data_IF_309084045342
#
_entry.id   IF_309084045342
#
_cell.length_a   1.000
_cell.length_b   1.000
_cell.length_c   1.000
_cell.angle_alpha   90.00
_cell.angle_beta   90.00
_cell.angle_gamma   90.00
#
_symmetry.space_group_name_H-M   'P 1'
#
loop_
_entity.id
_entity.type
_entity.pdbx_description
1 polymer ?
#
# COMPACT_ATOMS: atom_id res chain seq x y z
N UNK A 1 5.77 -15.26 10.90
CA UNK A 1 4.36 -13.87 10.91
C UNK A 1 3.83 -14.30 9.41
N UNK A 2 3.87 -15.27 8.26
CA UNK A 2 3.47 -15.02 7.18
C UNK A 2 1.99 -15.14 7.55
N UNK A 3 1.21 -15.42 8.16
CA UNK A 3 -0.15 -15.61 8.30
C UNK A 3 -0.62 -14.48 9.71
N UNK A 4 -1.40 -13.34 9.36
CA UNK A 4 -1.33 -12.78 10.72
C UNK A 4 -2.81 -13.33 10.77
N UNK A 5 -3.31 -13.64 12.02
CA UNK A 5 -5.00 -14.03 12.42
C UNK A 5 -5.65 -12.34 12.25
N UNK A 6 -6.96 -12.84 12.12
CA UNK A 6 -7.37 -11.50 12.44
C UNK A 6 -7.63 -10.09 13.63
N UNK A 7 -7.11 -11.17 14.86
CA UNK A 7 -6.91 -10.56 15.82
C UNK A 7 -5.15 -9.38 15.65
N UNK A 8 -4.53 -10.44 15.06
CA UNK A 8 -3.27 -9.31 14.86
C UNK A 8 -2.98 -8.63 13.70
N UNK A 9 -3.91 -8.68 12.88
CA UNK A 9 -4.21 -7.45 12.13
C UNK A 9 -4.90 -6.04 12.37
N UNK A 10 -5.85 -6.60 13.24
CA UNK A 10 -6.39 -5.64 14.28
C UNK A 10 -5.68 -5.17 15.14
N UNK A 11 -4.52 -5.88 15.48
CA UNK A 11 -3.30 -4.88 16.55
C UNK A 11 -2.98 -3.94 15.16
N UNK A 12 -1.99 -4.23 14.30
CA UNK A 12 -1.55 -3.63 13.38
C UNK A 12 -2.18 -2.75 13.12
N UNK A 13 -3.27 -2.61 12.64
CA UNK A 13 -4.30 -1.34 12.51
C UNK A 13 -4.23 -0.32 13.67
N UNK A 14 -4.60 -0.87 14.70
CA UNK A 14 -4.04 0.01 16.23
C UNK A 14 -3.08 1.02 16.59
N UNK A 15 -2.01 -0.04 16.46
CA UNK A 15 -0.92 0.30 16.14
C UNK A 15 -0.19 1.28 15.36
N UNK A 16 -0.81 1.40 14.39
CA UNK A 16 -0.25 2.08 12.92
C UNK A 16 0.83 1.74 12.79
N UNK A 17 1.11 0.24 12.91
CA UNK A 17 2.20 -0.08 12.53
C UNK A 17 2.41 -0.72 10.72
N UNK A 18 3.75 -0.08 10.01
CA UNK A 18 3.94 -0.28 8.94
C UNK A 18 3.89 -1.16 8.47
N UNK A 19 2.88 -1.69 7.73
CA UNK A 19 2.49 -3.38 6.87
C UNK A 19 3.48 -3.44 6.50
N UNK A 20 4.57 -2.68 5.45
CA UNK A 20 5.69 -3.02 4.89
C UNK A 20 6.77 -3.88 6.16
N UNK A 21 7.08 -2.98 7.03
CA UNK A 21 7.60 -3.77 8.26
C UNK A 21 7.41 -5.06 8.49
N UNK A 22 6.20 -4.91 8.65
CA UNK A 22 5.44 -6.33 9.19
C UNK A 22 6.33 -7.31 8.01
N UNK A 23 5.38 -7.16 6.99
CA UNK A 23 5.71 -7.88 6.03
C UNK A 23 7.73 -8.30 5.44
N UNK A 24 8.73 -7.12 5.88
CA UNK A 24 9.82 -7.51 5.98
C UNK A 24 10.38 -8.53 7.24
N UNK A 25 9.58 -8.44 8.25
CA UNK A 25 10.07 -8.89 9.63
C UNK A 25 8.98 -10.77 9.18
N UNK A 26 8.35 -10.46 8.36
CA UNK A 26 7.70 -11.80 7.78
C UNK A 26 8.27 -12.77 6.91
N UNK A 27 9.66 -12.27 6.65
CA UNK A 27 10.47 -12.52 5.18
C UNK A 27 11.45 -13.26 5.98
N UNK A 28 11.88 -13.10 7.35
CA UNK A 28 13.01 -13.41 8.24
C UNK A 28 12.45 -14.25 9.19
N UNK A 29 11.03 -14.13 9.58
CA UNK A 29 10.81 -15.21 10.42
C UNK A 29 10.71 -16.35 10.36
N UNK A 30 11.33 -17.63 10.66
CA UNK A 30 11.05 -18.86 10.95
C UNK A 30 9.40 -18.96 11.22
N UNK A 31 8.57 -19.88 10.32
CA UNK A 31 7.36 -20.43 10.44
C UNK A 31 6.84 -20.62 11.69
N UNK A 32 6.00 -19.82 12.61
CA UNK A 32 6.04 -20.14 13.77
C UNK A 32 5.19 -21.81 13.72
N UNK A 33 6.06 -22.97 14.90
CA UNK A 33 5.62 -24.10 15.18
C UNK A 33 4.41 -23.37 16.37
N UNK A 34 3.54 -24.34 16.80
CA UNK A 34 2.31 -24.41 17.43
C UNK A 34 3.27 -24.79 18.38
N UNK A 35 3.21 -24.24 19.94
CA UNK A 35 3.67 -25.12 20.98
C UNK A 35 3.13 -26.75 20.69
N UNK A 36 3.96 -27.75 21.29
CA UNK A 36 3.29 -28.95 21.36
C UNK A 36 2.10 -28.83 22.40
N UNK A 37 1.32 -29.58 21.95
CA UNK A 37 0.28 -29.99 23.14
C UNK A 37 1.27 -31.06 24.19
N UNK A 38 1.00 -30.13 25.64
CA UNK A 38 2.27 -30.63 26.59
C UNK A 38 1.66 -31.78 27.31
N UNK A 39 0.11 -31.91 27.07
CA UNK A 39 -0.87 -33.19 27.56
C UNK A 39 -0.24 -34.31 26.98
N UNK A 40 0.33 -34.55 25.92
CA UNK A 40 0.64 -35.82 25.36
C UNK A 40 1.80 -35.89 26.05
N UNK A 41 2.57 -35.39 26.91
CA UNK A 41 3.96 -35.73 27.43
C UNK A 41 3.93 -36.14 28.80
N UNK A 42 2.44 -35.82 29.30
CA UNK A 42 2.65 -35.95 30.42
C UNK A 42 2.95 -38.17 30.33
N UNK A 43 2.25 -38.62 29.84
CA UNK A 43 2.51 -40.24 29.95
C UNK A 43 4.14 -40.60 29.95
N UNK A 44 4.74 -39.70 29.69
CA UNK A 44 6.07 -39.89 29.42
C UNK A 44 6.78 -39.42 31.01
N UNK A 45 6.60 -39.20 31.34
CA UNK A 45 7.23 -38.87 32.89
C UNK A 45 6.64 -40.11 33.75
N UNK A 46 8.15 -40.61 34.59
CA UNK A 46 8.49 -41.69 35.17
C UNK A 46 7.20 -41.53 36.50
N UNK A 47 7.39 -42.81 37.14
CA UNK A 47 6.19 -42.55 37.92
C UNK A 47 6.64 -41.26 39.76
N UNK A 48 8.30 -41.80 39.63
CA UNK A 48 8.77 -41.33 40.38
C UNK A 48 8.58 -39.90 40.42
N UNK A 49 9.05 -39.13 39.35
CA UNK A 49 8.90 -37.26 38.84
C UNK A 49 7.48 -36.85 38.86
N UNK A 50 6.06 -37.72 38.94
CA UNK A 50 5.14 -37.23 38.87
C UNK A 50 4.91 -37.08 40.51
N UNK A 51 5.07 -38.30 41.26
CA UNK A 51 5.01 -37.85 42.40
C UNK A 51 5.67 -37.11 43.46
N UNK A 52 7.03 -36.72 42.95
CA UNK A 52 8.10 -35.64 43.20
C UNK A 52 7.15 -34.01 43.22
N UNK A 53 6.37 -33.75 41.80
CA UNK A 53 5.77 -32.47 41.47
C UNK A 53 4.56 -32.93 42.50
N UNK A 54 3.84 -33.77 42.59
CA UNK A 54 2.40 -33.60 43.53
C UNK A 54 2.82 -33.73 44.80
N UNK A 55 4.11 -33.57 45.47
CA UNK A 55 4.28 -33.89 46.74
C UNK A 55 4.85 -31.69 46.53
N UNK A 56 5.77 -31.50 45.75
CA UNK A 56 5.61 -29.64 45.41
C UNK A 56 4.92 -29.32 45.67
N UNK A 57 3.66 -29.58 44.90
CA UNK A 57 2.27 -28.69 44.94
C UNK A 57 1.70 -29.24 46.37
N UNK A 58 1.98 -30.43 46.92
CA UNK A 58 1.12 -30.25 48.77
C UNK A 58 1.73 -28.94 49.09
N UNK A 59 3.20 -28.75 48.96
CA UNK A 59 4.41 -28.28 49.58
C UNK A 59 3.93 -26.97 49.53
N UNK A 60 2.67 -26.65 48.39
CA UNK A 60 2.72 -25.57 47.83
C UNK A 60 4.08 -24.09 47.40
N UNK A 61 4.90 -25.11 46.98
CA UNK A 61 6.21 -24.53 46.57
C UNK A 61 6.28 -23.38 45.37
N UNK A 62 6.48 -22.21 45.40
CA UNK A 62 6.66 -21.10 44.07
C UNK A 62 6.98 -22.01 42.74
N UNK A 63 6.18 -21.58 41.75
CA UNK A 63 6.43 -21.93 40.21
C UNK A 63 6.78 -23.57 40.02
N UNK A 64 5.96 -24.01 40.38
CA UNK A 64 5.61 -25.31 40.58
C UNK A 64 5.61 -25.77 39.26
N UNK A 65 4.10 -25.36 38.35
CA UNK A 65 3.39 -25.23 37.32
C UNK A 65 4.55 -25.28 36.23
N UNK A 66 5.62 -24.18 36.17
CA UNK A 66 6.31 -23.37 35.69
C UNK A 66 7.49 -24.84 35.30
N UNK A 67 7.82 -25.58 36.37
CA UNK A 67 8.90 -26.39 36.53
C UNK A 67 8.47 -27.43 36.02
N UNK A 68 7.42 -27.76 35.92
CA UNK A 68 6.62 -29.06 35.40
C UNK A 68 6.25 -28.63 33.40
N UNK A 69 5.98 -27.52 33.38
CA UNK A 69 5.33 -27.31 31.71
C UNK A 69 6.82 -27.07 30.78
N UNK A 70 8.05 -26.64 31.75
CA UNK A 70 9.61 -26.44 31.53
C UNK A 70 10.13 -28.71 31.60
N UNK A 71 9.77 -28.72 32.04
CA UNK A 71 9.60 -30.70 31.93
C UNK A 71 9.52 -31.22 30.61
N UNK A 72 8.31 -30.96 30.51
CA UNK A 72 7.63 -31.35 29.58
C UNK A 72 7.83 -31.06 28.08
N UNK A 73 8.36 -29.62 28.29
CA UNK A 73 8.96 -29.11 26.86
C UNK A 73 10.43 -30.00 26.69
N UNK A 74 11.43 -30.20 27.76
CA UNK A 74 12.48 -30.72 28.11
C UNK A 74 12.36 -32.06 27.20
N UNK A 75 11.12 -32.93 27.87
CA UNK A 75 10.69 -34.22 27.05
C UNK A 75 10.23 -34.26 25.62
N UNK A 76 9.46 -33.36 25.46
CA UNK A 76 9.22 -32.86 23.85
C UNK A 76 10.21 -32.44 22.74
N UNK A 77 11.48 -32.35 23.45
CA UNK A 77 12.70 -32.23 22.31
C UNK A 77 12.63 -31.02 22.39
N UNK A 78 11.73 -30.03 22.85
CA UNK A 78 11.84 -28.66 23.15
C UNK A 78 13.12 -27.88 24.01
N UNK A 79 14.82 -28.29 23.93
CA UNK A 79 15.65 -28.15 24.29
C UNK A 79 15.88 -27.03 24.84
N UNK A 80 15.62 -26.18 25.80
CA UNK A 80 15.71 -24.84 26.18
C UNK A 80 17.34 -24.32 26.51
N UNK A 81 18.25 -25.36 26.33
CA UNK A 81 19.67 -24.80 25.99
C UNK A 81 19.91 -24.99 24.41
N UNK A 82 19.55 -24.97 23.73
CA UNK A 82 19.49 -24.98 22.25
C UNK A 82 18.94 -23.08 22.25
N UNK A 83 20.24 -22.16 22.38
CA UNK A 83 19.91 -20.94 21.88
C UNK A 83 19.18 -21.29 20.25
N UNK A 84 18.11 -20.21 20.48
CA UNK A 84 17.68 -20.34 18.96
C UNK A 84 18.57 -19.78 17.68
N UNK A 85 18.86 -21.29 17.06
CA UNK A 85 19.98 -20.92 16.05
C UNK A 85 20.76 -19.56 15.64
N UNK A 86 21.50 -19.46 16.93
CA UNK A 86 22.59 -18.23 16.65
C UNK A 86 22.14 -17.43 16.01
N UNK A 87 21.92 -15.85 15.98
CA UNK A 87 22.20 -15.12 15.86
C UNK A 87 22.58 -14.31 14.30
N UNK A 88 22.37 -15.05 13.31
CA UNK A 88 22.36 -15.21 11.71
C UNK A 88 21.43 -14.34 11.86
N UNK A 89 21.48 -13.09 11.59
CA UNK A 89 20.59 -11.86 10.87
C UNK A 89 19.14 -11.52 11.58
N UNK A 90 19.05 -11.44 12.90
CA UNK A 90 18.33 -10.23 13.12
C UNK A 90 18.89 -9.32 12.68
N UNK A 91 18.03 -8.84 11.72
CA UNK A 91 18.27 -8.15 10.84
C UNK A 91 18.49 -6.72 11.98
N UNK A 92 19.26 -5.72 11.99
CA UNK A 92 18.59 -4.79 12.69
C UNK A 92 17.66 -3.72 12.33
N UNK A 93 17.26 -3.31 12.95
CA UNK A 93 15.75 -2.33 13.00
C UNK A 93 15.90 -1.65 11.59
N UNK A 94 17.31 -0.72 11.59
CA UNK A 94 17.74 -0.20 10.69
C UNK A 94 17.39 -1.07 8.69
N UNK A 95 17.69 -2.30 8.99
CA UNK A 95 17.92 -2.95 7.81
C UNK A 95 16.57 -3.48 7.51
N UNK A 96 15.53 -3.82 8.67
CA UNK A 96 14.02 -4.04 8.17
C UNK A 96 13.28 -2.54 7.83
N UNK A 97 13.82 -1.65 8.12
CA UNK A 97 13.47 0.02 7.81
C UNK A 97 14.01 0.45 6.59
N UNK A 98 15.29 0.03 6.04
CA UNK A 98 15.36 0.29 4.73
C UNK A 98 14.95 -0.93 3.53
N UNK A 99 14.29 -2.13 4.02
CA UNK A 99 13.71 -2.69 3.27
C UNK A 99 12.55 -2.63 3.21
N UNK A 100 11.68 -1.77 3.95
CA UNK A 100 10.25 -1.04 4.51
C UNK A 100 10.39 0.01 3.07
N UNK A 101 11.27 0.66 2.91
CA UNK A 101 11.14 2.09 2.63
C UNK A 101 11.59 1.37 1.00
N UNK A 102 12.06 0.93 0.80
CA UNK A 102 12.50 0.27 -0.64
C UNK A 102 11.54 -0.29 -1.18
N UNK A 103 10.52 -1.26 -0.26
CA UNK A 103 9.14 -1.29 -0.84
C UNK A 103 8.31 -0.66 -1.25
N UNK A 104 8.26 0.56 0.08
CA UNK A 104 7.51 1.76 0.02
C UNK A 104 7.45 2.53 -1.71
N UNK A 105 8.15 2.90 -1.75
CA UNK A 105 9.10 3.18 -3.00
C UNK A 105 8.90 2.57 -3.84
N UNK A 106 8.94 1.22 -4.43
CA UNK A 106 8.30 0.69 -5.13
C UNK A 106 6.97 0.80 -5.50
N UNK A 107 6.15 0.23 -4.66
CA UNK A 107 4.78 0.44 -4.36
C UNK A 107 3.95 2.18 -4.70
N UNK A 108 4.77 3.20 -4.20
CA UNK A 108 4.78 4.28 -5.09
C UNK A 108 4.39 4.52 -6.61
N UNK A 109 6.21 4.39 -6.68
CA UNK A 109 6.80 4.34 -7.65
C UNK A 109 5.16 3.48 -8.73
N UNK A 110 4.93 2.26 -8.49
CA UNK A 110 4.03 1.46 -9.50
C UNK A 110 2.54 2.02 -9.58
N UNK A 111 2.19 2.67 -8.28
CA UNK A 111 1.04 3.44 -8.04
C UNK A 111 0.90 4.75 -9.47
N UNK A 112 1.93 5.61 -9.23
CA UNK A 112 2.10 6.69 -10.12
C UNK A 112 2.28 5.79 -11.68
N UNK A 113 3.21 4.86 -12.11
CA UNK A 113 3.13 3.66 -13.28
C UNK A 113 1.42 3.62 -13.62
N UNK A 114 0.98 3.19 -12.61
CA UNK A 114 -0.47 3.26 -13.02
C UNK A 114 -1.84 4.15 -13.53
N UNK A 115 -1.57 5.46 -12.54
CA UNK A 115 -1.96 6.27 -12.29
C UNK A 115 -1.73 7.28 -14.15
N UNK A 116 -0.36 7.80 -14.35
CA UNK A 116 -0.27 7.79 -15.59
C UNK A 116 -0.51 6.90 -16.86
N UNK A 117 -0.47 5.67 -16.55
CA UNK A 117 -1.13 4.66 -18.08
C UNK A 117 -2.97 4.82 -17.50
N UNK A 118 -3.50 4.96 -17.08
CA UNK A 118 -4.96 5.50 -16.88
C UNK A 118 -5.17 6.73 -17.64
N UNK A 119 -4.35 7.63 -16.78
CA UNK A 119 -4.34 8.82 -17.51
C UNK A 119 -4.18 9.06 -19.05
N UNK A 120 -3.04 8.46 -19.56
CA UNK A 120 -3.29 7.96 -21.05
C UNK A 120 -3.91 7.57 -21.75
N UNK A 121 -4.62 6.30 -21.33
CA UNK A 121 -5.90 5.60 -22.14
C UNK A 121 -6.58 6.70 -21.87
N UNK A 122 -7.05 7.40 -20.83
CA UNK A 122 -8.44 8.51 -20.92
C UNK A 122 -7.88 9.67 -22.07
N UNK A 123 -6.77 9.96 -22.84
CA UNK A 123 -6.35 10.74 -23.14
C UNK A 123 -6.26 10.07 -24.64
N UNK A 124 -6.30 8.74 -24.28
CA UNK A 124 -6.08 7.94 -26.11
C UNK A 124 -7.60 7.61 -26.10
N UNK A 125 -8.42 7.79 -25.42
CA UNK A 125 -9.76 7.16 -25.62
C UNK A 125 -10.42 8.65 -26.21
N UNK A 126 -9.94 10.13 -25.90
CA UNK A 126 -10.56 11.25 -26.24
C UNK A 126 -10.05 11.48 -27.65
N UNK A 127 -8.85 10.97 -28.19
CA UNK A 127 -8.06 11.37 -29.50
C UNK A 127 -9.63 11.33 -30.52
N UNK A 128 -9.99 9.87 -30.60
CA UNK A 128 -11.17 9.71 -32.08
C UNK A 128 -12.26 11.15 -31.73
N UNK A 129 -12.33 11.55 -30.02
CA UNK A 129 -14.00 12.59 -29.90
C UNK A 129 -13.31 14.07 -30.10
N UNK A 130 -11.86 14.05 -30.38
CA UNK A 130 -10.85 15.14 -30.21
C UNK A 130 -11.43 16.31 -31.18
N UNK A 131 -11.86 16.03 -32.50
CA UNK A 131 -13.22 17.08 -33.22
C UNK A 131 -14.32 17.41 -32.67
N UNK A 132 -15.44 15.99 -32.49
CA UNK A 132 -16.23 16.24 -31.44
C UNK A 132 -16.18 17.28 -30.37
N UNK A 133 -15.06 17.02 -29.64
CA UNK A 133 -15.12 17.95 -28.42
C UNK A 133 -14.59 19.42 -29.17
N UNK A 134 -13.91 19.74 -29.68
CA UNK A 134 -13.68 21.31 -30.11
C UNK A 134 -15.32 21.89 -30.70
N UNK A 135 -16.32 20.59 -31.52
CA UNK A 135 -17.14 21.07 -31.88
C UNK A 135 -17.93 21.66 -30.40
N UNK A 136 -18.33 21.07 -29.86
CA UNK A 136 -18.50 20.92 -28.59
C UNK A 136 -18.10 22.27 -27.55
N UNK A 137 -17.31 22.52 -27.80
CA UNK A 137 -16.40 23.99 -27.22
C UNK A 137 -16.99 24.98 -27.90
N UNK A 138 -16.54 25.02 -29.56
CA UNK A 138 -17.55 26.39 -30.17
C UNK A 138 -19.21 26.38 -29.86
N UNK A 139 -19.52 25.19 -29.16
CA UNK A 139 -21.37 25.78 -29.04
C UNK A 139 -21.60 26.22 -27.69
N UNK A 140 -20.41 25.30 -26.83
CA UNK A 140 -20.25 26.32 -25.49
C UNK A 140 -20.33 27.64 -25.04
N UNK A 141 -19.15 28.07 -26.24
CA UNK A 141 -19.11 29.13 -26.18
C UNK A 141 -19.97 30.45 -27.09
N UNK A 142 -21.26 29.58 -27.69
CA UNK A 142 -21.83 30.42 -28.58
C UNK A 142 -23.45 30.59 -27.29
N UNK A 143 -23.44 29.61 -26.26
CA UNK A 143 -24.75 29.87 -25.26
C UNK A 143 -24.15 30.93 -24.24
N UNK A 144 -23.00 31.68 -24.43
CA UNK A 144 -23.18 32.60 -23.46
C UNK A 144 -23.40 32.89 -21.96
N UNK A 145 -23.24 31.67 -21.37
CA UNK A 145 -23.31 31.89 -20.33
C UNK A 145 -21.86 31.35 -19.35
N UNK A 146 -21.63 31.64 -17.85
CA UNK A 146 -20.35 31.76 -17.33
C UNK A 146 -20.06 30.20 -17.18
N UNK A 147 -21.40 29.47 -17.23
CA UNK A 147 -20.68 27.75 -16.36
C UNK A 147 -20.22 27.30 -17.95
N UNK A 148 -21.30 28.04 -19.20
CA UNK A 148 -20.02 26.85 -20.76
C UNK A 148 -18.93 27.43 -20.42
N UNK A 149 -18.54 28.89 -20.66
CA UNK A 149 -17.05 28.79 -20.65
C UNK A 149 -16.37 28.71 -20.02
N UNK A 150 -16.80 27.87 -18.23
CA UNK A 150 -15.83 27.00 -17.58
C UNK A 150 -15.63 25.68 -18.02
N UNK A 151 -16.96 24.77 -18.67
CA UNK A 151 -16.86 23.77 -19.61
C UNK A 151 -16.00 23.45 -20.75
N UNK A 152 -16.13 25.24 -21.31
CA UNK A 152 -15.33 24.77 -22.44
C UNK A 152 -13.52 24.92 -22.16
N UNK A 153 -13.45 25.74 -21.10
CA UNK A 153 -11.97 26.24 -20.82
C UNK A 153 -11.30 24.72 -20.54
N UNK A 154 -12.25 23.72 -19.82
CA UNK A 154 -11.84 22.21 -19.31
C UNK A 154 -11.69 21.43 -20.26
N UNK A 155 -12.62 21.34 -21.13
CA UNK A 155 -11.92 20.59 -22.80
C UNK A 155 -11.15 21.46 -23.74
N UNK A 156 -10.95 22.75 -23.29
CA UNK A 156 -9.63 22.56 -24.16
C UNK A 156 -8.12 22.25 -23.34
N UNK A 157 -8.53 22.48 -22.13
CA UNK A 157 -7.30 21.99 -21.44
C UNK A 157 -6.96 20.35 -21.80
N UNK A 158 -8.18 19.51 -21.66
CA UNK A 158 -8.06 18.41 -21.75
C UNK A 158 -7.42 18.30 -23.55
N UNK A 159 -8.00 18.79 -24.78
CA UNK A 159 -7.55 19.11 -25.83
C UNK A 159 -6.07 19.30 -26.15
N UNK A 160 -5.56 20.01 -24.99
CA UNK A 160 -3.93 20.48 -25.26
C UNK A 160 -3.33 19.29 -24.17
N UNK A 161 -3.64 18.88 -23.32
CA UNK A 161 -3.05 17.80 -22.47
C UNK A 161 -2.77 16.59 -23.52
N UNK A 162 -3.90 15.92 -24.26
CA UNK A 162 -3.96 15.29 -25.57
C UNK A 162 -3.23 15.40 -26.40
N UNK A 163 -2.95 17.00 -27.40
CA UNK A 163 -2.27 17.50 -28.12
C UNK A 163 -0.79 17.43 -27.93
N UNK A 164 -0.53 17.47 -27.17
CA UNK A 164 1.16 17.50 -25.92
C UNK A 164 1.09 15.93 -26.40
N UNK A 165 0.47 14.96 -25.85
CA UNK A 165 0.59 13.51 -25.59
C UNK A 165 1.26 12.86 -27.13
N UNK A 166 0.36 13.33 -28.33
CA UNK A 166 0.16 13.34 -29.70
C UNK A 166 1.35 13.73 -30.12
N UNK A 167 1.91 14.65 -29.88
CA UNK A 167 2.89 15.61 -30.32
C UNK A 167 2.49 16.59 -31.37
N UNK A 168 1.41 16.76 -30.96
CA UNK A 168 0.70 17.48 -32.08
C UNK A 168 0.36 18.94 -31.33
N UNK A 169 0.69 19.41 -30.95
CA UNK A 169 0.77 20.82 -29.95
C UNK A 169 0.83 22.03 -30.40
N UNK A 170 1.52 22.00 -31.74
CA UNK A 170 1.98 23.21 -32.99
C UNK A 170 0.38 23.04 -33.73
N UNK A 171 -0.64 22.22 -33.92
CA UNK A 171 -1.66 22.40 -34.67
C UNK A 171 -3.40 22.36 -33.39
N UNK A 172 -2.86 22.35 -32.47
CA UNK A 172 -3.29 22.88 -31.14
C UNK A 172 -3.27 24.06 -30.84
N UNK A 173 -2.13 24.37 -30.58
CA UNK A 173 -2.07 25.95 -30.41
C UNK A 173 -2.43 26.68 -31.60
N UNK A 174 -2.38 26.59 -33.37
CA UNK A 174 -2.80 27.13 -34.10
C UNK A 174 -4.55 27.35 -34.28
N UNK A 175 -5.08 25.84 -34.31
CA UNK A 175 -6.34 26.37 -33.51
C UNK A 175 -7.05 27.03 -32.80
N UNK A 176 -5.85 27.33 -31.38
CA UNK A 176 -6.56 27.85 -30.25
C UNK A 176 -6.43 29.36 -30.44
N UNK A 177 -4.74 29.49 -31.36
CA UNK A 177 -5.09 30.93 -31.65
C UNK A 177 -6.00 31.33 -32.63
N UNK A 178 -6.48 30.80 -33.65
CA UNK A 178 -7.81 31.09 -34.11
C UNK A 178 -8.97 31.15 -33.49
N UNK A 179 -9.08 30.33 -32.64
CA UNK A 179 -9.93 30.63 -31.63
C UNK A 179 -10.54 32.31 -30.74
N UNK A 180 -8.94 32.40 -30.05
CA UNK A 180 -9.34 33.39 -29.69
C UNK A 180 -9.12 34.53 -30.66
N UNK A 181 -8.77 34.62 -31.74
CA UNK A 181 -8.96 35.57 -32.92
C UNK A 181 -10.35 35.84 -33.04
N UNK A 182 -11.22 34.91 -33.39
CA UNK A 182 -12.25 34.51 -33.61
C UNK A 182 -13.13 35.19 -32.98
N UNK A 183 -13.25 35.10 -31.48
CA UNK A 183 -13.93 35.38 -30.01
C UNK A 183 -12.86 36.78 -29.40
N UNK A 184 -12.14 37.52 -29.97
CA UNK A 184 -11.64 38.61 -29.19
C UNK A 184 -12.51 39.45 -28.54
N UNK A 185 -13.65 39.44 -29.16
CA UNK A 185 -14.78 41.06 -28.64
C UNK A 185 -15.43 40.31 -27.56
N UNK A 186 -15.10 39.29 -26.59
CA UNK A 186 -15.59 38.54 -25.82
C UNK A 186 -14.69 38.76 -24.37
N UNK A 187 -14.73 39.73 -23.73
CA UNK A 187 -13.86 40.06 -22.49
C UNK A 187 -13.46 38.74 -21.53
N UNK A 188 -14.66 38.29 -21.08
CA UNK A 188 -14.76 37.43 -20.11
C UNK A 188 -14.91 35.96 -20.66
N UNK A 189 -14.70 35.89 -22.16
CA UNK A 189 -14.02 34.47 -22.48
C UNK A 189 -12.32 34.23 -22.13
N UNK A 190 -11.94 35.54 -23.18
CA UNK A 190 -10.75 35.87 -23.16
C UNK A 190 -9.69 35.84 -21.45
N UNK A 191 -10.49 36.20 -20.98
CA UNK A 191 -9.60 36.16 -19.31
C UNK A 191 -9.56 34.56 -18.91
N UNK A 192 -10.55 33.56 -19.39
CA UNK A 192 -10.37 32.38 -18.94
C UNK A 192 -9.49 32.19 -19.68
N UNK A 193 -9.25 31.84 -21.32
CA UNK A 193 -8.32 31.50 -22.10
C UNK A 193 -7.07 31.83 -22.22
N UNK A 194 -6.77 32.60 -21.56
CA UNK A 194 -5.71 33.59 -20.99
C UNK A 194 -5.09 32.57 -20.22
N UNK A 195 -6.23 32.21 -18.61
CA UNK A 195 -5.66 31.19 -17.87
C UNK A 195 -4.90 29.57 -18.69
N UNK A 196 -5.42 28.97 -19.76
CA UNK A 196 -5.01 28.24 -19.98
C UNK A 196 -3.46 29.05 -20.71
N UNK A 197 -2.50 28.11 -19.57
CA UNK A 197 -1.07 28.39 -20.26
C UNK A 197 -0.50 27.67 -21.37
N UNK A 198 -0.17 28.20 -22.34
CA UNK A 198 0.31 27.64 -23.59
C UNK A 198 1.45 27.01 -23.32
#
# INVERSE_FOLDING_TARGET
LGKLTPPLKAFVELVELDNALVSAAAQASPSHRPAPALEEWLPQLTEAERQAFLLKLVRREPHVDLQLINRLKELAGANPSVPPASEQERRRFSELAAVAADKEAKRKRNEQAAAKEQRIKNLEALAPKAPQTWDRVLDLIQVKHAYAYDEATQLLRDLRDLAEHQGQLPVFSQRFERLKANYSNRPALMKRLLSIKT
#
